data_IF_890809012408
#
_entry.id   IF_890809012408
#
_cell.length_a   1.000
_cell.length_b   1.000
_cell.length_c   1.000
_cell.angle_alpha   90.00
_cell.angle_beta   90.00
_cell.angle_gamma   90.00
#
_symmetry.space_group_name_H-M   'P 1'
#
loop_
_entity.id
_entity.type
_entity.pdbx_description
1 polymer ?
#
# COMPACT_ATOMS: atom_id res chain seq x y z
N UNK A 1 8.42 -12.11 25.49
CA UNK A 1 9.53 -10.95 25.74
C UNK A 1 10.38 -11.29 23.98
N UNK A 2 9.67 -10.50 23.61
CA UNK A 2 10.52 -10.22 22.58
C UNK A 2 12.20 -9.29 22.61
N UNK A 3 13.01 -9.76 22.11
CA UNK A 3 14.31 -9.46 21.87
C UNK A 3 14.72 -8.22 21.63
N UNK A 4 15.26 -7.61 21.85
CA UNK A 4 15.43 -6.20 21.03
C UNK A 4 16.67 -6.35 20.68
N UNK A 5 17.65 -7.06 20.62
CA UNK A 5 18.73 -7.59 19.68
C UNK A 5 18.06 -8.27 18.47
N UNK A 6 18.58 -7.75 17.41
CA UNK A 6 18.72 -8.49 16.39
C UNK A 6 18.66 -9.78 15.94
N UNK A 7 19.94 -9.97 16.81
CA UNK A 7 20.92 -11.55 16.32
C UNK A 7 19.33 -12.42 16.85
N UNK A 8 18.61 -11.78 17.84
CA UNK A 8 17.96 -13.42 17.94
C UNK A 8 16.61 -13.35 17.33
N UNK A 9 16.22 -12.54 16.30
CA UNK A 9 15.49 -12.04 15.54
C UNK A 9 15.68 -13.65 14.42
N UNK A 10 14.57 -14.16 13.70
CA UNK A 10 14.42 -15.68 12.85
C UNK A 10 14.91 -14.71 11.41
N UNK A 11 15.93 -14.73 11.18
CA UNK A 11 16.36 -14.49 9.47
C UNK A 11 16.32 -15.81 8.54
N UNK A 12 15.54 -15.61 7.89
CA UNK A 12 15.61 -16.81 6.75
C UNK A 12 15.89 -15.94 5.04
N UNK A 13 16.95 -17.03 4.75
CA UNK A 13 17.13 -16.32 3.43
C UNK A 13 17.44 -17.61 2.51
N UNK A 14 16.35 -17.13 1.32
CA UNK A 14 16.23 -18.21 0.27
C UNK A 14 16.94 -17.73 -0.85
N UNK A 15 18.19 -17.82 -1.32
CA UNK A 15 18.56 -17.48 -2.56
C UNK A 15 17.96 -17.60 -4.05
N UNK A 16 17.48 -18.97 -4.34
CA UNK A 16 16.93 -19.52 -5.30
C UNK A 16 15.63 -20.72 -4.53
N UNK A 17 14.78 -20.01 -5.45
CA UNK A 17 13.66 -20.75 -4.91
C UNK A 17 12.83 -19.80 -4.35
N UNK A 18 11.21 -20.57 -4.32
CA UNK A 18 10.44 -19.51 -3.14
C UNK A 18 10.48 -20.00 -1.78
N UNK A 19 9.45 -19.37 -0.86
CA UNK A 19 9.90 -19.97 0.33
C UNK A 19 8.03 -19.72 0.13
N UNK A 20 7.08 -20.71 0.86
CA UNK A 20 5.82 -21.04 0.80
C UNK A 20 5.71 -21.60 2.40
N UNK A 21 4.31 -21.54 2.53
CA UNK A 21 3.69 -22.01 3.60
C UNK A 21 2.85 -22.75 3.15
N UNK A 22 2.31 -23.96 3.89
CA UNK A 22 1.51 -25.13 2.96
C UNK A 22 0.17 -24.60 3.40
N UNK A 23 -0.92 -24.24 2.58
CA UNK A 23 -2.27 -23.99 2.21
C UNK A 23 -2.15 -22.19 2.98
N UNK A 24 -1.00 -21.50 2.74
CA UNK A 24 -0.69 -20.20 3.35
C UNK A 24 -2.24 -19.47 3.73
N UNK A 25 -3.03 -19.44 2.85
CA UNK A 25 -4.46 -18.42 3.20
C UNK A 25 -5.22 -19.22 3.73
N UNK A 26 -5.34 -20.68 4.12
CA UNK A 26 -6.75 -21.56 4.89
C UNK A 26 -5.59 -21.42 5.87
N UNK A 27 -4.57 -21.28 6.40
CA UNK A 27 -3.91 -22.00 7.46
C UNK A 27 -4.05 -21.31 8.70
N UNK A 28 -4.37 -20.31 7.97
CA UNK A 28 -3.85 -19.28 9.81
C UNK A 28 -2.35 -18.67 10.37
N UNK A 29 -1.90 -19.42 9.75
CA UNK A 29 -0.73 -19.03 10.25
C UNK A 29 -0.09 -17.60 9.91
N UNK A 30 0.89 -17.35 10.99
CA UNK A 30 1.21 -15.97 11.34
C UNK A 30 2.74 -15.90 11.17
N UNK A 31 2.89 -15.34 10.61
CA UNK A 31 5.20 -14.72 10.53
C UNK A 31 4.88 -13.44 11.17
N UNK A 32 5.40 -13.80 12.75
CA UNK A 32 5.49 -12.32 13.40
C UNK A 32 6.76 -11.86 13.93
N UNK A 33 6.87 -11.54 15.19
CA UNK A 33 8.04 -10.95 16.01
C UNK A 33 9.33 -10.54 15.51
N UNK A 34 8.93 -9.59 14.59
CA UNK A 34 10.13 -9.09 13.76
C UNK A 34 10.80 -10.20 12.87
N UNK A 35 10.55 -11.30 12.38
CA UNK A 35 11.50 -12.09 11.53
C UNK A 35 11.69 -10.99 10.14
N UNK A 36 12.87 -11.68 9.52
CA UNK A 36 12.66 -11.08 8.45
C UNK A 36 13.30 -12.27 7.53
N UNK A 37 12.24 -12.18 6.54
CA UNK A 37 12.76 -13.66 5.34
C UNK A 37 12.98 -12.31 3.86
N UNK A 38 13.28 -13.02 3.26
CA UNK A 38 14.29 -12.51 2.01
C UNK A 38 14.58 -13.45 1.09
N UNK A 39 13.14 -13.67 0.22
CA UNK A 39 13.86 -14.80 -1.02
C UNK A 39 14.62 -13.35 -2.47
N UNK A 40 15.34 -13.92 -2.90
CA UNK A 40 16.36 -13.45 -3.75
C UNK A 40 15.93 -13.10 -5.27
N UNK A 41 15.75 -14.51 -5.22
CA UNK A 41 15.06 -15.35 -6.85
C UNK A 41 14.10 -16.27 -6.65
N UNK A 42 13.08 -16.08 -6.16
CA UNK A 42 11.94 -16.55 -6.04
C UNK A 42 10.63 -15.51 -5.41
N UNK A 43 9.54 -16.33 -5.01
CA UNK A 43 8.25 -16.26 -4.77
C UNK A 43 8.06 -16.37 -3.10
N UNK A 44 7.36 -15.17 -2.37
CA UNK A 44 6.71 -15.80 -0.99
C UNK A 44 5.19 -15.43 -1.12
N UNK A 45 5.04 -16.94 -0.10
CA UNK A 45 3.34 -17.10 -0.10
C UNK A 45 3.35 -17.84 1.34
N UNK A 46 2.92 -16.51 2.10
CA UNK A 46 2.51 -16.69 2.95
C UNK A 46 1.60 -16.84 3.93
N UNK A 47 0.43 -16.66 5.14
CA UNK A 47 -0.54 -16.59 5.90
C UNK A 47 -0.39 -15.18 6.62
N UNK A 48 -1.07 -15.25 7.73
CA UNK A 48 -0.86 -13.96 8.25
C UNK A 48 0.38 -12.84 8.40
N UNK A 49 0.62 -11.58 8.34
CA UNK A 49 2.26 -11.04 9.45
C UNK A 49 1.46 -9.97 9.92
N UNK A 50 2.09 -10.37 11.14
CA UNK A 50 2.07 -9.27 12.23
C UNK A 50 3.61 -8.76 12.42
N UNK A 51 3.65 -7.46 13.33
CA UNK A 51 4.39 -6.70 13.87
C UNK A 51 4.34 -6.88 14.92
N UNK A 52 5.10 -6.28 16.11
CA UNK A 52 4.75 -5.58 17.39
C UNK A 52 5.36 -4.43 17.86
N UNK A 53 4.76 -3.88 18.70
CA UNK A 53 4.92 -2.11 19.26
C UNK A 53 4.74 -2.15 20.77
N UNK A 54 6.08 -1.76 21.37
CA UNK A 54 6.01 -2.34 22.64
C UNK A 54 6.17 -0.72 23.36
N UNK A 55 5.34 -0.42 24.21
CA UNK A 55 6.05 0.80 25.16
C UNK A 55 6.53 0.45 26.16
N UNK A 56 7.93 1.08 25.79
CA UNK A 56 9.49 0.73 27.04
C UNK A 56 9.34 2.35 27.88
N UNK A 57 9.91 2.01 28.92
CA UNK A 57 10.52 3.46 29.50
C UNK A 57 11.49 4.28 28.64
N UNK A 58 11.37 5.76 28.91
CA UNK A 58 11.91 6.83 28.16
C UNK A 58 13.73 6.51 28.72
N UNK A 59 14.76 6.32 27.76
CA UNK A 59 15.61 6.11 27.40
C UNK A 59 16.43 6.81 28.57
N UNK A 60 16.14 8.03 28.84
CA UNK A 60 16.59 9.19 29.40
C UNK A 60 16.23 8.82 31.19
N UNK A 61 15.47 7.90 31.27
CA UNK A 61 14.96 7.68 32.71
C UNK A 61 13.96 8.55 33.55
N UNK A 62 13.66 9.67 32.10
CA UNK A 62 12.25 10.67 32.65
C UNK A 62 11.51 9.79 33.40
N UNK A 63 10.52 9.85 34.29
CA UNK A 63 9.24 9.37 34.82
C UNK A 63 8.40 9.88 34.54
N UNK A 64 7.33 8.72 34.19
CA UNK A 64 5.75 9.03 33.41
C UNK A 64 6.34 8.91 32.17
N UNK A 65 7.32 9.08 31.46
CA UNK A 65 7.84 9.06 30.08
C UNK A 65 7.94 7.83 29.84
N UNK A 66 7.62 7.38 28.31
CA UNK A 66 7.70 6.55 27.34
C UNK A 66 8.34 6.29 25.94
N UNK A 67 8.47 5.42 25.40
CA UNK A 67 8.47 5.38 24.07
C UNK A 67 8.11 4.19 23.56
N UNK A 68 7.90 4.58 21.93
CA UNK A 68 7.20 3.35 21.32
C UNK A 68 8.17 2.87 20.49
N UNK A 69 8.95 1.57 21.10
CA UNK A 69 9.70 0.75 20.22
C UNK A 69 8.83 -0.20 19.17
N UNK A 70 9.32 -0.12 17.77
CA UNK A 70 8.42 -0.87 16.62
C UNK A 70 9.22 -1.77 16.64
N UNK A 71 8.99 -3.23 16.15
CA UNK A 71 9.62 -4.61 15.76
C UNK A 71 8.66 -4.72 14.71
N UNK A 72 9.81 -4.29 13.50
CA UNK A 72 9.51 -4.95 11.92
C UNK A 72 9.01 -6.12 11.74
N UNK A 73 8.34 -6.31 11.26
CA UNK A 73 8.54 -7.82 10.30
C UNK A 73 8.48 -7.57 9.24
N UNK A 74 9.84 -7.83 8.34
CA UNK A 74 10.08 -7.60 7.50
C UNK A 74 10.06 -8.78 6.08
N UNK A 75 9.39 -8.81 5.30
CA UNK A 75 9.68 -9.48 4.27
C UNK A 75 9.90 -9.58 2.73
N UNK A 76 11.13 -9.94 2.11
CA UNK A 76 11.29 -9.49 0.74
C UNK A 76 11.77 -9.73 -0.36
N UNK A 77 10.56 -10.07 -1.10
CA UNK A 77 11.19 -10.65 -2.18
C UNK A 77 11.42 -9.33 -3.98
N UNK A 78 12.33 -9.38 -3.85
CA UNK A 78 12.20 -8.11 -4.42
C UNK A 78 12.45 -7.86 -5.93
N UNK A 79 12.51 -9.07 -7.02
CA UNK A 79 12.24 -9.20 -8.21
C UNK A 79 11.29 -10.52 -8.41
N UNK A 80 10.65 -10.75 -7.53
CA UNK A 80 8.74 -11.68 -7.07
C UNK A 80 8.06 -11.14 -7.27
N UNK A 81 6.84 -12.40 -6.21
CA UNK A 81 6.01 -11.91 -5.67
C UNK A 81 6.22 -12.52 -4.37
N UNK A 82 5.17 -11.61 -3.65
CA UNK A 82 4.54 -12.04 -2.39
C UNK A 82 3.17 -11.64 -2.19
N UNK A 83 2.89 -12.97 -1.91
CA UNK A 83 1.29 -13.18 -1.44
C UNK A 83 1.18 -13.41 0.00
N UNK A 84 0.28 -12.50 0.15
CA UNK A 84 0.02 -13.08 1.60
C UNK A 84 -1.45 -12.44 2.17
N UNK A 85 -2.03 -13.51 3.64
CA UNK A 85 -3.33 -13.04 3.96
C UNK A 85 -3.25 -11.52 4.57
N UNK A 86 -3.76 -11.45 5.66
CA UNK A 86 -4.23 -10.15 6.45
C UNK A 86 -2.93 -9.37 7.48
N UNK A 87 -1.94 -8.33 7.39
CA UNK A 87 -1.61 -8.06 7.57
C UNK A 87 -1.29 -6.83 8.78
N UNK A 88 -1.09 -7.06 10.26
CA UNK A 88 -1.00 -6.23 11.73
C UNK A 88 -0.14 -5.48 11.73
N UNK A 89 -0.44 -4.48 12.27
CA UNK A 89 0.55 -3.85 13.37
C UNK A 89 2.18 -3.39 12.30
N UNK A 90 3.61 -3.51 12.71
CA UNK A 90 4.55 -2.98 12.41
C UNK A 90 4.86 -4.34 11.12
N UNK A 91 4.89 -3.51 9.96
CA UNK A 91 5.11 -5.21 8.86
C UNK A 91 5.89 -4.33 7.73
N UNK A 92 7.03 -4.08 7.06
CA UNK A 92 7.32 -3.97 6.10
C UNK A 92 7.48 -5.12 4.87
N UNK A 93 6.32 -5.05 3.76
CA UNK A 93 6.52 -5.58 2.27
C UNK A 93 7.85 -5.20 1.69
N UNK A 94 8.11 -5.57 0.40
CA UNK A 94 9.41 -5.28 -0.36
C UNK A 94 9.36 -6.58 -1.49
N UNK A 95 8.06 -6.57 -2.70
CA UNK A 95 8.57 -6.83 -3.84
C UNK A 95 8.43 -6.54 -5.12
N UNK A 96 8.54 -6.87 -6.42
CA UNK A 96 7.97 -6.52 -7.41
C UNK A 96 6.50 -6.47 -7.19
N UNK A 97 5.82 -7.61 -7.22
CA UNK A 97 4.55 -8.11 -7.11
C UNK A 97 3.81 -7.99 -5.75
N UNK A 98 3.47 -7.36 -4.80
CA UNK A 98 2.76 -7.87 -3.64
C UNK A 98 1.18 -7.76 -3.50
N UNK A 99 0.56 -9.11 -3.39
CA UNK A 99 -0.70 -9.60 -3.06
C UNK A 99 -1.06 -9.78 -1.91
N UNK A 100 -2.11 -9.00 -1.43
CA UNK A 100 -2.35 -8.92 0.22
C UNK A 100 -3.60 -9.08 0.34
N UNK A 101 -4.41 -9.29 1.66
CA UNK A 101 -5.77 -9.35 1.96
C UNK A 101 -5.78 -7.81 2.29
N UNK A 102 -5.81 -7.95 3.93
CA UNK A 102 -5.98 -6.52 4.74
C UNK A 102 -4.80 -5.92 5.10
N UNK A 103 -4.65 -4.87 5.20
CA UNK A 103 -3.37 -3.70 5.76
C UNK A 103 -3.95 -3.15 6.89
N UNK A 104 -3.74 -3.41 8.17
CA UNK A 104 -4.12 -2.62 9.13
C UNK A 104 -2.79 -2.54 10.43
N UNK A 105 -2.74 -0.83 10.68
CA UNK A 105 -1.62 -0.25 11.79
C UNK A 105 -0.22 -0.64 11.27
N UNK A 106 0.25 0.64 10.74
CA UNK A 106 1.51 0.56 10.50
C UNK A 106 2.61 0.17 9.86
N UNK A 107 1.62 -0.34 8.97
CA UNK A 107 1.63 -1.50 7.50
C UNK A 107 3.16 -0.54 6.06
N UNK A 108 3.95 -0.71 5.78
CA UNK A 108 4.87 -0.37 4.63
C UNK A 108 4.83 -1.40 3.65
N UNK A 109 4.57 -0.86 2.42
CA UNK A 109 4.35 -1.92 1.50
C UNK A 109 4.85 -1.21 0.04
N UNK A 110 5.68 -1.72 -0.01
CA UNK A 110 6.83 -1.79 -1.30
C UNK A 110 6.73 -2.39 -2.72
N UNK A 111 6.36 -1.80 -3.98
CA UNK A 111 5.76 -2.95 -5.01
C UNK A 111 5.80 -1.98 -6.56
N UNK A 112 6.13 -2.91 -7.41
CA UNK A 112 5.69 -2.05 -8.58
C UNK A 112 4.34 -2.41 -8.93
N UNK A 113 3.84 -3.53 -8.46
CA UNK A 113 2.37 -4.05 -8.96
C UNK A 113 1.94 -4.51 -7.27
N UNK A 114 0.56 -3.69 -6.65
CA UNK A 114 0.40 -4.05 -5.49
C UNK A 114 -1.47 -3.93 -6.18
N UNK A 115 -1.72 -5.40 -5.19
CA UNK A 115 -2.99 -5.51 -5.33
C UNK A 115 -3.49 -5.92 -4.27
N UNK A 116 -4.73 -5.12 -3.13
CA UNK A 116 -4.97 -5.12 -2.34
C UNK A 116 -6.64 -6.24 -2.51
N UNK A 117 -6.61 -7.07 -2.08
CA UNK A 117 -7.77 -7.64 -2.14
C UNK A 117 -9.23 -7.86 -0.71
N UNK A 118 -9.05 -7.29 -0.16
CA UNK A 118 -9.30 -7.41 1.41
C UNK A 118 -10.10 -5.71 1.74
N UNK A 119 -11.07 -6.06 2.63
CA UNK A 119 -11.87 -4.73 2.99
C UNK A 119 -11.15 -3.45 3.79
N UNK A 120 -10.02 -4.06 4.32
CA UNK A 120 -9.29 -2.98 5.18
C UNK A 120 -8.07 -3.13 4.69
N UNK A 121 -7.75 -1.57 4.75
CA UNK A 121 -6.43 -0.67 4.45
C UNK A 121 -6.91 0.69 5.58
N UNK A 122 -6.57 0.55 6.99
CA UNK A 122 -6.21 1.24 7.44
C UNK A 122 -5.22 1.58 9.01
N UNK A 123 -5.56 2.85 9.33
CA UNK A 123 -4.37 2.92 10.45
C UNK A 123 -2.92 3.31 9.44
N UNK A 124 -2.27 4.18 9.48
CA UNK A 124 -0.78 4.65 8.96
C UNK A 124 -0.32 3.38 7.76
N UNK A 125 -0.89 2.90 6.67
CA UNK A 125 -0.76 2.11 5.67
C UNK A 125 0.68 3.41 5.02
N UNK A 126 1.21 2.84 4.54
CA UNK A 126 2.25 3.21 3.42
C UNK A 126 2.03 2.61 2.22
N UNK A 127 2.05 3.21 0.96
CA UNK A 127 2.35 2.32 0.20
C UNK A 127 3.43 3.21 -0.89
N UNK A 128 4.56 2.59 -1.01
CA UNK A 128 5.57 2.79 -1.70
C UNK A 128 5.81 2.17 -3.65
N UNK A 129 5.22 2.88 -4.25
CA UNK A 129 4.91 2.95 -5.53
C UNK A 129 6.07 3.06 -6.29
N UNK A 130 6.82 1.67 -7.19
CA UNK A 130 7.55 2.14 -8.04
C UNK A 130 7.49 2.61 -9.38
N UNK A 131 8.46 2.81 -10.40
CA UNK A 131 7.94 3.65 -11.32
C UNK A 131 7.31 2.65 -12.17
N UNK A 132 6.35 3.22 -13.30
CA UNK A 132 5.64 2.21 -14.43
C UNK A 132 4.94 0.97 -13.62
N UNK A 133 4.55 1.19 -11.99
CA UNK A 133 3.70 0.36 -11.64
C UNK A 133 2.58 0.69 -11.19
N UNK A 134 1.42 0.20 -10.63
CA UNK A 134 0.23 0.48 -10.06
C UNK A 134 -0.56 0.04 -8.62
N UNK A 135 -1.56 0.51 -8.40
CA UNK A 135 -2.06 -0.18 -7.35
C UNK A 135 -3.50 -0.07 -7.57
N UNK A 136 -3.81 -1.70 -6.96
CA UNK A 136 -5.26 -1.83 -7.14
C UNK A 136 -6.08 -2.06 -6.09
N UNK A 137 -7.29 -1.49 -5.66
CA UNK A 137 -8.08 -2.26 -4.68
C UNK A 137 -8.89 -3.01 -5.22
N UNK A 138 -9.59 -4.16 -5.07
CA UNK A 138 -10.58 -4.75 -5.39
C UNK A 138 -11.78 -5.13 -4.64
N UNK A 139 -11.80 -4.51 -3.34
CA UNK A 139 -13.20 -4.45 -2.54
C UNK A 139 -13.72 -3.20 -2.89
N UNK A 140 -15.52 -3.09 -2.85
CA UNK A 140 -16.05 -1.70 -3.06
C UNK A 140 -16.99 -1.92 -2.42
N UNK A 141 -17.14 -3.03 -1.65
CA UNK A 141 -18.53 -3.38 -0.97
C UNK A 141 -18.81 -1.99 0.63
N UNK A 142 -19.87 -2.06 1.09
CA UNK A 142 -20.16 -1.00 1.63
C UNK A 142 -19.39 -1.38 3.36
N UNK A 143 -18.67 -2.62 3.42
CA UNK A 143 -17.72 -2.80 4.16
C UNK A 143 -16.11 -2.09 4.27
N UNK A 144 -16.03 -1.52 2.92
CA UNK A 144 -14.26 -1.13 2.40
C UNK A 144 -14.19 -0.05 3.14
N UNK A 145 -13.09 -0.37 3.91
CA UNK A 145 -12.66 0.53 5.25
C UNK A 145 -11.18 1.17 4.58
N UNK A 146 -11.23 2.24 4.13
CA UNK A 146 -9.72 2.22 3.90
C UNK A 146 -9.63 3.43 4.26
N UNK A 147 -8.68 3.56 5.59
CA UNK A 147 -8.16 5.20 6.18
C UNK A 147 -8.01 6.33 4.85
N UNK A 148 -8.21 7.45 5.26
CA UNK A 148 -8.13 8.50 4.48
C UNK A 148 -6.97 9.16 4.41
N UNK A 149 -5.97 8.43 5.83
CA UNK A 149 -4.18 9.17 6.42
C UNK A 149 -3.72 7.28 5.56
N UNK A 150 -4.14 6.85 4.89
CA UNK A 150 -3.52 6.01 3.79
C UNK A 150 -2.65 6.68 3.26
N UNK A 151 -1.43 6.44 2.81
CA UNK A 151 -0.59 7.46 1.92
C UNK A 151 0.10 6.35 0.51
N UNK A 152 0.29 7.43 -0.62
CA UNK A 152 1.02 6.51 -1.69
C UNK A 152 2.50 7.66 -1.55
N UNK A 153 3.47 7.01 -1.30
CA UNK A 153 4.98 7.70 -2.23
C UNK A 153 5.61 6.97 -3.66
N UNK A 154 5.70 7.96 -4.31
CA UNK A 154 5.73 7.43 -5.03
C UNK A 154 7.32 7.68 -5.58
N UNK A 155 8.30 6.68 -6.15
CA UNK A 155 9.63 6.39 -6.36
C UNK A 155 10.37 7.71 -6.57
N UNK A 156 9.67 8.45 -7.52
CA UNK A 156 10.13 10.29 -7.53
C UNK A 156 10.12 11.09 -6.37
N UNK A 157 9.02 10.92 -5.28
CA UNK A 157 9.35 11.37 -3.50
C UNK A 157 7.71 11.94 -3.70
N UNK A 158 6.79 12.23 -4.66
CA UNK A 158 5.70 12.71 -4.94
C UNK A 158 5.24 11.71 -3.68
N UNK A 159 4.32 12.60 -2.70
CA UNK A 159 3.45 11.95 -1.49
C UNK A 159 1.57 11.99 -2.27
N UNK A 160 0.72 11.05 -1.72
CA UNK A 160 -0.69 11.25 -1.94
C UNK A 160 -1.04 10.96 -1.26
N UNK A 161 -2.19 11.59 -0.25
CA UNK A 161 -3.12 10.44 0.21
C UNK A 161 -4.30 9.88 0.16
N UNK A 162 -4.38 8.90 0.35
CA UNK A 162 -5.60 8.29 -0.62
C UNK A 162 -6.73 9.08 -0.49
N UNK A 163 -7.26 9.97 0.86
CA UNK A 163 -8.12 10.83 0.58
C UNK A 163 -8.47 11.74 -0.81
N UNK A 164 -7.68 12.18 -1.22
CA UNK A 164 -7.45 12.84 -2.51
C UNK A 164 -7.86 11.89 -3.76
N UNK A 165 -7.63 10.10 -3.61
CA UNK A 165 -7.41 9.68 -4.44
C UNK A 165 -9.26 8.94 -4.72
N UNK A 166 -9.73 9.01 -3.44
CA UNK A 166 -10.66 8.68 -3.52
C UNK A 166 -12.27 9.65 -4.17
N UNK A 167 -11.62 10.57 -3.88
CA UNK A 167 -12.26 12.28 -4.39
C UNK A 167 -12.10 11.87 -6.00
N UNK A 168 -11.12 11.43 -6.68
CA UNK A 168 -10.95 11.50 -8.07
C UNK A 168 -11.89 10.56 -8.49
N UNK A 169 -12.72 9.56 -7.54
CA UNK A 169 -13.32 8.51 -7.98
C UNK A 169 -12.44 6.72 -8.70
N UNK A 170 -11.14 7.18 -8.29
CA UNK A 170 -10.44 5.97 -9.07
C UNK A 170 -10.68 4.66 -7.98
N UNK A 171 -10.50 4.62 -6.80
CA UNK A 171 -11.10 3.46 -6.18
C UNK A 171 -12.02 2.83 -6.16
N UNK A 172 -13.12 3.52 -6.39
CA UNK A 172 -14.51 3.53 -5.77
C UNK A 172 -15.38 3.22 -6.95
N UNK A 173 -15.05 3.16 -8.18
CA UNK A 173 -15.75 3.00 -9.16
C UNK A 173 -15.31 1.38 -10.39
N UNK A 174 -15.04 0.29 -9.79
CA UNK A 174 -14.33 -0.68 -10.34
C UNK A 174 -13.34 -1.27 -10.14
N UNK A 175 -12.84 -1.59 -9.04
CA UNK A 175 -11.25 -1.47 -9.16
C UNK A 175 -10.08 -1.24 -10.06
N UNK A 176 -10.18 0.14 -10.32
CA UNK A 176 -9.50 0.50 -11.72
C UNK A 176 -8.27 0.37 -10.92
N UNK A 177 -6.84 0.69 -11.88
CA UNK A 177 -5.36 0.61 -11.79
C UNK A 177 -5.51 1.81 -11.53
N UNK A 178 -5.35 2.77 -10.16
CA UNK A 178 -4.15 3.99 -9.78
C UNK A 178 -2.66 3.92 -10.35
N UNK A 179 -2.46 3.70 -11.65
CA UNK A 179 -1.00 4.16 -12.09
C UNK A 179 -0.07 5.05 -11.48
N UNK A 180 1.26 5.01 -11.51
CA UNK A 180 2.45 5.49 -11.18
C UNK A 180 2.51 6.97 -12.16
N UNK A 181 2.25 6.59 -13.53
CA UNK A 181 1.74 7.59 -14.72
C UNK A 181 0.82 8.88 -14.23
N UNK A 182 0.17 8.07 -13.72
CA UNK A 182 -1.67 9.08 -13.45
C UNK A 182 -1.03 9.82 -12.32
N UNK A 183 -0.73 9.12 -11.04
CA UNK A 183 -0.48 10.08 -9.97
C UNK A 183 0.63 10.92 -10.35
N UNK A 184 1.67 11.25 -10.92
CA UNK A 184 2.65 10.98 -11.19
C UNK A 184 2.19 13.00 -12.21
N UNK A 185 1.38 12.66 -13.03
CA UNK A 185 0.36 13.78 -13.42
C UNK A 185 -0.19 14.70 -13.29
N UNK A 186 -0.57 14.15 -11.62
CA UNK A 186 -1.77 15.14 -11.34
C UNK A 186 -1.57 16.45 -11.12
N UNK A 187 0.22 16.77 -10.86
CA UNK A 187 1.37 17.97 -10.40
C UNK A 187 1.30 18.74 -11.53
N UNK A 188 1.55 18.17 -13.12
CA UNK A 188 2.48 18.34 -14.17
C UNK A 188 0.92 18.97 -15.49
N UNK A 189 -0.07 18.51 -14.89
CA UNK A 189 -0.88 19.53 -15.91
C UNK A 189 -0.84 21.25 -16.03
N UNK A 190 -0.06 21.65 -16.47
CA UNK A 190 -0.50 23.25 -17.32
C UNK A 190 -2.11 22.82 -17.94
N UNK A 191 -2.88 23.54 -17.19
CA UNK A 191 -3.81 24.09 -17.29
C UNK A 191 -3.97 24.10 -18.99
N UNK A 192 -4.43 23.49 -19.82
CA UNK A 192 -4.97 23.74 -21.23
C UNK A 192 -6.22 23.48 -21.17
N UNK A 193 -6.41 24.96 -20.70
CA UNK A 193 -7.78 25.71 -21.06
C UNK A 193 -7.93 24.99 -22.31
N UNK A 194 -9.13 24.02 -22.59
CA UNK A 194 -9.29 23.94 -23.86
C UNK A 194 -10.41 24.99 -24.23
N UNK A 195 -10.15 25.99 -25.01
CA UNK A 195 -10.82 27.24 -25.24
C UNK A 195 -12.33 26.22 -25.55
N UNK A 196 -13.15 26.49 -25.31
CA UNK A 196 -14.55 25.58 -25.63
C UNK A 196 -15.14 27.26 -26.47
N UNK A 197 -14.18 27.29 -26.98
CA UNK A 197 -14.57 28.83 -28.29
C UNK A 197 -14.91 27.93 -29.69
N UNK A 198 -16.53 27.64 -29.99
CA UNK A 198 -17.39 27.42 -31.05
C UNK A 198 -18.55 27.97 -31.11
N UNK A 199 -19.01 28.69 -31.07
CA UNK A 199 -20.72 28.90 -31.99
C UNK A 199 -21.79 27.95 -31.61
N UNK A 200 -22.91 28.74 -30.77
CA UNK A 200 -24.34 28.57 -31.16
C UNK A 200 -25.08 29.84 -30.14
N UNK A 201 -24.79 30.95 -30.62
CA UNK A 201 -25.19 31.95 -30.69
C UNK A 201 -25.50 33.13 -31.04
N UNK A 202 -25.98 33.34 -31.90
CA UNK A 202 -26.04 33.97 -33.73
C UNK A 202 -27.00 33.17 -34.62
N UNK A 203 -28.33 33.27 -34.63
CA UNK A 203 -29.26 33.46 -35.39
C UNK A 203 -31.04 33.60 -34.82
N UNK A 204 -31.25 34.60 -33.81
CA UNK A 204 -32.80 34.57 -33.43
C UNK A 204 -32.74 36.53 -34.26
N UNK A 205 -32.93 36.83 -35.40
CA UNK A 205 -33.14 37.70 -36.28
C UNK A 205 -33.46 37.59 -37.67
N UNK A 206 -34.76 37.26 -38.35
CA UNK A 206 -35.66 37.75 -39.04
C UNK A 206 -35.41 36.50 -40.31
N UNK A 207 -36.44 36.07 -41.15
CA UNK A 207 -37.42 36.60 -41.86
C UNK A 207 -38.56 35.17 -41.97
N UNK A 208 -39.55 35.60 -41.30
CA UNK A 208 -41.40 34.71 -42.83
C UNK A 208 -41.28 36.11 -43.17
N UNK A 209 -42.00 35.95 -44.56
CA UNK A 209 -42.45 36.84 -45.22
C UNK A 209 -42.67 36.13 -46.46
N UNK A 210 -43.40 35.41 -46.78
CA UNK A 210 -44.37 35.33 -48.33
C UNK A 210 -45.43 34.80 -47.84
#
# INVERSE_FOLDING_TARGET
YFSPYDRYKSHIHVTNGSFRLIDSLANKYDIDGGAKITVTNGDIEVGNISGRRESVSDPQGRVGMSVTREHFTELNAPNGKLVTGSIRDTVKLNADTVVVLNLVDNVKVTGKNILVYGSKVTYDVEFFLKKGGKIRFYDQGSGFDISDDATILLENGKKFKIRGIKHAKMISNGGQDVSYEYLDSIGSKKYTKTNGLNTKLGSLGKIFGR
#
